data_IF_397686670509
#
_entry.id   IF_397686670509
#
_cell.length_a   1.000
_cell.length_b   1.000
_cell.length_c   1.000
_cell.angle_alpha   90.00
_cell.angle_beta   90.00
_cell.angle_gamma   90.00
#
_symmetry.space_group_name_H-M   'P 1'
#
loop_
_entity.id
_entity.type
_entity.pdbx_description
1 polymer ?
#
# COMPACT_ATOMS: atom_id res chain seq x y z
N UNK A 1 -15.47 17.66 19.92
CA UNK A 1 -14.46 16.72 19.68
C UNK A 1 -14.53 16.66 18.08
N UNK A 2 -13.42 16.99 17.23
CA UNK A 2 -13.01 16.56 15.68
C UNK A 2 -12.48 14.99 15.60
N UNK A 3 -12.53 13.87 15.45
CA UNK A 3 -12.16 12.90 14.76
C UNK A 3 -11.75 13.06 14.17
N UNK A 4 -10.12 12.83 13.42
CA UNK A 4 -9.73 12.51 12.36
C UNK A 4 -10.16 10.78 11.72
N UNK A 5 -10.34 10.59 10.54
CA UNK A 5 -10.65 9.90 9.82
C UNK A 5 -9.00 9.53 9.54
N UNK A 6 -8.96 7.64 8.99
CA UNK A 6 -7.99 7.75 9.00
C UNK A 6 -7.35 7.79 7.53
N UNK A 7 -6.20 7.71 6.99
CA UNK A 7 -6.14 7.96 5.47
C UNK A 7 -5.74 6.63 5.71
N UNK A 8 -6.08 6.00 4.16
CA UNK A 8 -5.58 4.70 3.09
C UNK A 8 -4.60 5.04 2.28
N UNK A 9 -3.50 4.03 2.62
CA UNK A 9 -2.94 3.86 1.13
C UNK A 9 -3.17 2.84 0.40
N UNK A 10 -3.25 3.06 -0.97
CA UNK A 10 -4.11 2.22 -1.47
C UNK A 10 -2.53 2.03 -2.88
N UNK A 11 -2.53 0.59 -3.11
CA UNK A 11 -1.67 0.21 -3.97
C UNK A 11 -2.38 -0.41 -5.63
N UNK A 12 -2.23 0.43 -6.49
CA UNK A 12 -3.25 -0.54 -7.31
C UNK A 12 -2.08 -1.35 -8.15
N UNK A 13 -3.06 -2.29 -9.14
CA UNK A 13 -2.73 -3.35 -10.35
C UNK A 13 -1.49 -2.65 -11.05
N UNK A 14 -0.51 -3.43 -11.28
CA UNK A 14 0.47 -2.64 -12.70
C UNK A 14 1.05 -4.25 -13.08
N UNK A 15 0.77 -3.94 -14.75
CA UNK A 15 0.64 -5.27 -15.28
C UNK A 15 2.43 -5.10 -15.62
N UNK A 16 3.41 -4.11 -15.07
CA UNK A 16 5.13 -4.54 -15.16
C UNK A 16 5.26 -4.95 -14.54
N UNK A 17 5.16 -4.54 -13.15
CA UNK A 17 5.98 -4.85 -11.98
C UNK A 17 5.61 -6.44 -11.51
N UNK A 18 6.93 -7.42 -11.05
CA UNK A 18 6.39 -8.66 -11.29
C UNK A 18 6.39 -8.77 -9.59
N UNK A 19 5.42 -9.99 -9.43
CA UNK A 19 4.45 -9.86 -7.96
C UNK A 19 5.54 -9.69 -7.27
N UNK A 20 6.68 -11.26 -7.43
CA UNK A 20 7.92 -11.00 -6.39
C UNK A 20 7.95 -9.99 -6.13
N UNK A 21 8.57 -9.14 -6.54
CA UNK A 21 9.08 -7.73 -5.99
C UNK A 21 7.94 -6.57 -5.09
N UNK A 22 6.43 -7.07 -6.09
CA UNK A 22 5.78 -6.43 -4.58
C UNK A 22 5.86 -6.82 -3.49
N UNK A 23 6.19 -7.87 -3.28
CA UNK A 23 6.24 -8.94 -1.81
C UNK A 23 7.85 -8.02 -1.30
N UNK A 24 8.83 -8.00 -1.98
CA UNK A 24 9.74 -7.47 -1.55
C UNK A 24 9.69 -6.20 -0.87
N UNK A 25 8.70 -5.56 -1.95
CA UNK A 25 8.84 -3.76 -1.31
C UNK A 25 7.96 -3.40 -0.25
N UNK A 26 7.09 -4.23 0.03
CA UNK A 26 5.74 -4.30 0.82
C UNK A 26 6.71 -4.58 2.09
N UNK A 27 7.36 -5.42 2.19
CA UNK A 27 7.98 -5.94 3.57
C UNK A 27 9.35 -5.13 4.31
N UNK A 28 10.14 -4.77 2.95
CA UNK A 28 11.07 -3.15 3.04
C UNK A 28 10.36 -1.90 3.88
N UNK A 29 9.29 -1.42 3.43
CA UNK A 29 8.29 -0.75 3.67
C UNK A 29 7.91 -0.73 4.66
N UNK A 30 7.05 -1.70 4.99
CA UNK A 30 5.92 -1.95 6.17
C UNK A 30 6.48 -2.71 7.45
N UNK A 31 7.28 -3.28 6.94
CA UNK A 31 8.27 -4.74 8.19
C UNK A 31 7.03 -5.43 8.37
N UNK A 32 6.21 -5.97 7.47
CA UNK A 32 4.90 -7.26 7.40
C UNK A 32 5.24 -8.51 7.51
N UNK A 33 4.66 -9.20 7.54
CA UNK A 33 5.45 -10.65 7.33
C UNK A 33 5.17 -11.15 6.44
N UNK A 34 5.92 -12.18 5.52
CA UNK A 34 5.89 -12.87 4.43
C UNK A 34 4.15 -13.14 4.43
N UNK A 35 3.49 -13.81 4.93
CA UNK A 35 2.30 -13.96 4.67
C UNK A 35 1.01 -12.99 4.25
N UNK A 36 1.23 -12.03 5.16
CA UNK A 36 0.93 -10.37 5.32
C UNK A 36 1.36 -9.89 3.61
N UNK A 37 2.34 -9.66 3.46
CA UNK A 37 2.72 -9.04 1.93
C UNK A 37 2.28 -10.11 0.73
N UNK A 38 2.43 -11.90 1.13
CA UNK A 38 1.57 -12.47 -0.07
C UNK A 38 0.36 -11.93 -0.26
N UNK A 39 -0.17 -11.85 1.27
CA UNK A 39 -1.95 -11.18 0.80
C UNK A 39 -2.30 -10.10 0.12
N UNK A 40 -1.64 -9.10 0.47
CA UNK A 40 -1.95 -7.85 0.08
C UNK A 40 -1.38 -7.72 -1.34
N UNK A 41 -0.44 -8.53 -2.13
CA UNK A 41 0.35 -8.26 -3.48
C UNK A 41 -0.94 -9.04 -4.12
N UNK A 42 -1.53 -10.08 -3.57
CA UNK A 42 -2.72 -10.94 -4.16
C UNK A 42 -3.70 -10.39 -4.46
N UNK A 43 -4.16 -9.35 -3.26
CA UNK A 43 -5.46 -8.76 -3.51
C UNK A 43 -5.30 -7.54 -4.35
N UNK A 44 -4.40 -6.98 -4.51
CA UNK A 44 -3.86 -5.85 -5.59
C UNK A 44 -4.30 -6.53 -7.20
N UNK A 45 -3.79 -8.11 -7.11
CA UNK A 45 -3.72 -8.35 -8.24
C UNK A 45 -4.55 -9.22 -8.75
N UNK A 46 -5.63 -9.62 -8.05
CA UNK A 46 -7.28 -10.40 -7.95
C UNK A 46 -7.87 -8.90 -8.47
N UNK A 47 -7.80 -7.65 -7.17
CA UNK A 47 -9.36 -7.01 -7.23
C UNK A 47 -8.91 -5.43 -7.66
N UNK A 48 -7.51 -5.36 -8.51
CA UNK A 48 -7.00 -4.19 -9.19
C UNK A 48 -6.52 -2.77 -8.20
N UNK A 49 -6.80 -3.50 -6.76
CA UNK A 49 -6.14 -2.29 -5.57
C UNK A 49 -6.53 -3.28 -4.17
N UNK A 50 -5.65 -2.59 -3.35
CA UNK A 50 -5.60 -3.11 -1.93
C UNK A 50 -4.97 -1.59 -1.14
N UNK A 51 -5.80 -1.63 -0.08
CA UNK A 51 -5.52 -0.62 0.86
C UNK A 51 -4.11 -1.48 2.31
N UNK A 52 -3.15 -1.20 1.99
CA UNK A 52 -1.65 -1.33 2.69
C UNK A 52 -1.54 -1.16 3.49
N UNK A 53 -1.86 -0.13 4.28
CA UNK A 53 -2.18 0.45 4.99
C UNK A 53 -2.99 1.92 5.74
N UNK A 54 -2.88 2.31 6.65
CA UNK A 54 -3.89 3.40 6.96
C UNK A 54 -3.64 3.67 8.52
N UNK A 55 -3.52 5.25 8.66
CA UNK A 55 -3.20 5.70 9.84
C UNK A 55 -3.33 7.28 9.45
N UNK A 56 -2.84 8.11 9.85
CA UNK A 56 -2.52 9.65 10.00
C UNK A 56 -2.33 9.90 8.88
N UNK A 57 -2.22 10.98 8.13
CA UNK A 57 -2.27 11.55 7.01
C UNK A 57 -0.53 12.04 6.76
N UNK A 58 0.01 12.66 7.71
CA UNK A 58 1.55 12.72 7.36
C UNK A 58 2.06 10.44 6.93
N UNK A 59 1.83 10.75 7.73
CA UNK A 59 2.27 8.55 7.89
C UNK A 59 1.64 8.09 6.49
N UNK A 60 0.36 8.34 6.23
CA UNK A 60 0.25 7.90 5.13
C UNK A 60 0.75 8.22 3.69
N UNK A 61 1.12 9.67 3.79
CA UNK A 61 2.00 10.24 2.29
C UNK A 61 3.31 9.76 2.35
N UNK A 62 3.76 9.72 3.37
CA UNK A 62 5.62 8.88 3.68
C UNK A 62 5.37 7.58 3.08
N UNK A 63 4.22 7.20 3.63
CA UNK A 63 4.41 5.77 2.55
C UNK A 63 4.09 5.36 1.30
N UNK A 64 3.58 6.29 0.95
CA UNK A 64 2.43 6.85 -0.26
C UNK A 64 3.86 6.94 -1.23
N UNK A 65 4.67 7.85 -0.61
CA UNK A 65 6.23 8.50 -1.82
C UNK A 65 6.87 7.84 -1.71
N UNK A 66 7.03 6.61 -0.40
CA UNK A 66 8.16 5.03 -0.53
C UNK A 66 7.60 3.95 -1.46
N UNK A 67 6.93 3.97 -1.42
CA UNK A 67 6.11 3.31 -2.49
C UNK A 67 6.22 3.81 -4.01
N UNK A 68 5.64 4.71 -4.39
CA UNK A 68 6.23 5.20 -5.67
C UNK A 68 7.31 5.15 -6.07
N UNK A 69 8.39 5.69 -4.78
CA UNK A 69 10.24 5.79 -5.47
C UNK A 69 10.42 4.74 -5.56
N UNK A 70 9.76 3.35 -5.14
CA UNK A 70 9.64 1.98 -5.08
C UNK A 70 9.25 1.55 -6.89
N UNK A 71 8.42 2.21 -7.78
CA UNK A 71 8.30 1.90 -8.73
C UNK A 71 6.59 1.31 -8.42
N UNK A 72 6.04 1.38 -7.25
CA UNK A 72 4.29 0.77 -7.91
C UNK A 72 3.10 1.98 -8.03
N UNK A 73 2.24 2.02 -8.14
CA UNK A 73 1.52 2.53 -8.68
C UNK A 73 0.63 2.79 -7.02
N UNK A 74 0.67 4.09 -6.16
CA UNK A 74 0.35 3.83 -5.41
C UNK A 74 -0.33 5.71 -4.80
N UNK A 75 -1.28 5.84 -4.40
CA UNK A 75 -2.03 6.55 -3.80
C UNK A 75 -2.35 6.91 -2.52
N UNK A 76 -2.99 7.86 -1.78
CA UNK A 76 -3.76 7.82 -0.54
C UNK A 76 -5.38 8.17 -1.12
N UNK A 77 -5.84 7.95 0.02
CA UNK A 77 -7.36 8.51 -0.25
C UNK A 77 -7.40 8.20 1.40
N UNK A 78 -9.55 8.55 2.04
CA UNK A 78 -9.77 8.96 3.01
C UNK A 78 -11.17 8.77 2.79
N UNK A 79 -11.64 7.44 3.75
CA UNK A 79 -13.07 6.74 3.92
C UNK A 79 -13.68 8.32 3.87
N UNK A 80 -14.82 8.08 3.30
CA UNK A 80 -15.98 8.64 3.42
C UNK A 80 -17.15 8.75 4.64
#
# INVERSE_FOLDING_TARGET
MLTERPWNVVVWDDPVTPMKVVVVIFKRIFGYSDNKCTQLMMTVHHEGRAIVWSGAADRAQSYCVKLQVAGLLATIEQDS
#
